data_IF_387662866039
#
_entry.id   IF_387662866039
#
_cell.length_a   1.000
_cell.length_b   1.000
_cell.length_c   1.000
_cell.angle_alpha   90.00
_cell.angle_beta   90.00
_cell.angle_gamma   90.00
#
_symmetry.space_group_name_H-M   'P 1'
#
loop_
_entity.id
_entity.type
_entity.pdbx_description
1 polymer ?
#
# COMPACT_ATOMS: atom_id res chain seq x y z
N UNK A 1 -22.18 -14.20 13.48
CA UNK A 1 -21.88 -14.14 12.00
C UNK A 1 -20.64 -13.05 11.63
N UNK A 2 -19.47 -14.00 10.72
CA UNK A 2 -18.32 -13.36 10.35
C UNK A 2 -18.90 -12.63 9.32
N UNK A 3 -18.95 -10.92 9.49
CA UNK A 3 -18.91 -10.03 8.46
C UNK A 3 -17.64 -9.93 8.12
N UNK A 4 -17.63 -10.56 6.68
CA UNK A 4 -16.67 -10.90 5.95
C UNK A 4 -16.50 -9.21 5.04
N UNK A 5 -15.30 -9.47 4.29
CA UNK A 5 -15.30 -7.58 3.24
C UNK A 5 -16.48 -8.15 2.15
N UNK A 6 -17.09 -6.61 1.62
CA UNK A 6 -18.03 -7.22 0.83
C UNK A 6 -17.26 -8.06 -0.55
N UNK A 7 -15.59 -7.68 -0.51
CA UNK A 7 -15.19 -8.06 -1.97
C UNK A 7 -15.01 -9.96 -1.83
N UNK A 8 -14.62 -10.14 -0.49
CA UNK A 8 -14.70 -11.72 0.30
C UNK A 8 -15.88 -12.06 -0.04
N UNK A 9 -17.58 -11.95 0.71
CA UNK A 9 -18.59 -12.20 0.19
C UNK A 9 -18.67 -12.65 -1.33
N UNK A 10 -18.59 -11.65 -2.04
CA UNK A 10 -19.23 -11.63 -3.59
C UNK A 10 -17.58 -12.76 -4.69
N UNK A 11 -16.53 -12.79 -4.21
CA UNK A 11 -15.62 -13.44 -4.57
C UNK A 11 -16.26 -15.23 -3.76
N UNK A 12 -16.50 -15.49 -3.11
CA UNK A 12 -17.37 -16.78 -2.31
C UNK A 12 -18.60 -17.00 -2.81
N UNK A 13 -19.27 -16.40 -3.29
CA UNK A 13 -20.48 -16.48 -4.03
C UNK A 13 -19.96 -16.82 -5.33
N UNK A 14 -19.44 -16.26 -5.99
CA UNK A 14 -19.11 -16.43 -7.65
C UNK A 14 -18.02 -18.00 -7.30
N UNK A 15 -17.45 -17.67 -6.14
CA UNK A 15 -16.74 -19.56 -5.86
C UNK A 15 -17.60 -21.14 -6.16
N UNK A 16 -18.62 -20.26 -5.55
CA UNK A 16 -19.96 -21.70 -5.12
C UNK A 16 -20.65 -21.18 -6.72
N UNK A 17 -20.99 -20.24 -7.24
CA UNK A 17 -21.59 -20.59 -8.57
C UNK A 17 -20.78 -21.52 -9.56
N UNK A 18 -19.14 -20.62 -9.94
CA UNK A 18 -18.90 -21.68 -10.45
C UNK A 18 -18.05 -23.00 -10.77
N UNK A 19 -18.15 -23.58 -9.60
CA UNK A 19 -17.72 -24.69 -8.78
C UNK A 19 -18.69 -25.75 -8.50
N UNK A 20 -18.60 -26.65 -8.38
CA UNK A 20 -19.44 -27.71 -7.43
C UNK A 20 -19.02 -27.49 -6.05
N UNK A 21 -18.88 -26.74 -5.56
CA UNK A 21 -18.27 -26.23 -4.06
C UNK A 21 -19.65 -25.70 -3.05
N UNK A 22 -19.96 -26.36 -2.58
CA UNK A 22 -21.16 -25.75 -1.56
C UNK A 22 -20.45 -24.42 -0.57
N UNK A 23 -21.82 -23.57 0.04
CA UNK A 23 -21.42 -22.42 0.17
C UNK A 23 -20.01 -22.30 1.23
N UNK A 24 -20.32 -23.49 2.34
CA UNK A 24 -19.15 -23.82 3.31
C UNK A 24 -17.56 -23.83 2.63
N UNK A 25 -17.70 -24.59 1.96
CA UNK A 25 -16.59 -25.00 1.27
C UNK A 25 -15.92 -24.31 0.53
N UNK A 26 -16.71 -23.33 -0.02
CA UNK A 26 -16.42 -22.35 -1.43
C UNK A 26 -15.87 -21.00 0.21
N UNK A 27 -16.17 -20.63 0.96
CA UNK A 27 -16.08 -19.88 2.18
C UNK A 27 -14.99 -20.06 2.56
N UNK A 28 -14.51 -21.75 3.10
CA UNK A 28 -13.78 -22.08 3.83
C UNK A 28 -12.45 -22.32 3.06
N UNK A 29 -12.57 -22.53 1.79
CA UNK A 29 -11.40 -22.61 1.10
C UNK A 29 -10.91 -20.89 0.93
N UNK A 30 -11.82 -20.57 0.59
CA UNK A 30 -11.52 -18.76 -0.30
C UNK A 30 -11.03 -18.02 1.03
N UNK A 31 -10.98 -18.90 2.78
CA UNK A 31 -10.08 -18.26 4.09
C UNK A 31 -8.94 -18.54 4.40
N UNK A 32 -8.99 -19.98 3.32
CA UNK A 32 -7.41 -20.72 3.73
C UNK A 32 -6.71 -20.06 2.52
N UNK A 33 -6.70 -19.55 1.69
CA UNK A 33 -5.99 -19.63 0.54
C UNK A 33 -5.52 -17.79 0.94
N UNK A 34 -6.68 -17.12 1.51
CA UNK A 34 -6.76 -15.92 2.18
C UNK A 34 -5.47 -15.98 3.38
N UNK A 35 -5.70 -16.91 4.27
CA UNK A 35 -5.05 -16.88 5.56
C UNK A 35 -2.68 -17.52 4.83
N UNK A 36 -2.96 -18.55 3.87
CA UNK A 36 -1.75 -18.59 3.33
C UNK A 36 -0.92 -17.25 2.61
N UNK A 37 -1.40 -16.63 2.17
CA UNK A 37 -1.23 -15.13 1.59
C UNK A 37 -0.75 -14.58 2.19
N UNK A 38 -1.33 -14.39 4.26
CA UNK A 38 -1.38 -13.42 5.01
C UNK A 38 -2.09 -12.32 5.10
N UNK A 39 -3.16 -12.74 4.62
CA UNK A 39 -4.58 -11.75 4.45
C UNK A 39 -5.37 -12.30 5.41
N UNK A 40 -6.57 -10.99 6.01
CA UNK A 40 -7.22 -11.52 7.03
C UNK A 40 -8.85 -11.40 5.84
N UNK A 41 -10.08 -12.39 6.21
CA UNK A 41 -11.11 -12.04 5.55
C UNK A 41 -11.85 -11.16 5.62
N UNK A 42 -11.96 -10.34 6.71
CA UNK A 42 -12.99 -9.08 7.36
C UNK A 42 -12.24 -7.58 6.29
N UNK A 43 -10.85 -7.61 6.13
CA UNK A 43 -10.05 -6.63 5.78
C UNK A 43 -9.69 -6.79 4.32
N UNK A 44 -10.28 -7.53 3.92
CA UNK A 44 -9.28 -8.14 1.88
C UNK A 44 -9.99 -6.72 0.88
N UNK A 45 -8.99 -6.51 0.31
CA UNK A 45 -8.95 -5.32 -0.42
C UNK A 45 -9.56 -6.32 -1.84
N UNK A 46 -9.79 -5.59 -2.91
CA UNK A 46 -9.89 -5.78 -3.86
C UNK A 46 -8.41 -6.12 -4.61
N UNK A 47 -7.40 -5.23 -4.51
CA UNK A 47 -6.19 -5.71 -5.29
C UNK A 47 -5.67 -6.79 -4.10
N UNK A 48 -5.50 -6.95 -3.18
CA UNK A 48 -4.98 -8.13 -2.62
C UNK A 48 -5.84 -9.73 -2.58
N UNK A 49 -7.36 -9.65 -3.07
CA UNK A 49 -7.90 -10.93 -3.64
C UNK A 49 -7.66 -11.04 -4.93
N UNK A 50 -6.68 -9.96 -5.60
CA UNK A 50 -6.46 -10.79 -6.99
C UNK A 50 -5.26 -11.04 -6.71
N UNK A 51 -4.56 -10.62 -5.84
CA UNK A 51 -2.96 -11.90 -5.88
C UNK A 51 -3.46 -13.15 -5.30
N UNK A 52 -4.19 -13.31 -4.56
CA UNK A 52 -4.90 -14.67 -3.91
C UNK A 52 -5.44 -15.17 -5.11
N UNK A 53 -6.54 -14.72 -5.77
CA UNK A 53 -7.28 -15.61 -7.07
C UNK A 53 -5.33 -15.73 -8.00
N UNK A 54 -5.08 -15.29 -8.53
CA UNK A 54 -3.48 -15.63 -9.19
C UNK A 54 -2.64 -16.59 -8.40
N UNK A 55 -2.23 -16.27 -7.02
CA UNK A 55 -0.86 -17.42 -6.60
C UNK A 55 -1.49 -18.48 -5.67
N UNK A 56 -2.18 -18.20 -5.45
CA UNK A 56 -2.87 -19.00 -3.92
C UNK A 56 -4.46 -19.59 -3.83
N UNK A 57 -5.32 -19.18 -4.72
CA UNK A 57 -6.61 -20.03 -4.95
C UNK A 57 -6.38 -21.45 -5.67
N UNK A 58 -5.61 -21.40 -7.30
CA UNK A 58 -5.94 -22.26 -8.06
C UNK A 58 -5.53 -23.60 -7.27
N UNK A 59 -4.11 -23.67 -6.53
CA UNK A 59 -3.58 -24.76 -5.99
C UNK A 59 -4.74 -25.26 -4.93
N UNK A 60 -5.23 -24.09 -4.21
CA UNK A 60 -5.85 -24.71 -3.28
C UNK A 60 -7.33 -25.56 -4.08
N UNK A 61 -7.60 -24.64 -4.75
CA UNK A 61 -9.07 -25.61 -5.98
C UNK A 61 -8.55 -26.81 -6.23
N UNK A 62 -7.19 -27.13 -7.04
CA UNK A 62 -6.90 -28.19 -7.38
C UNK A 62 -6.77 -29.50 -6.65
N UNK A 63 -6.19 -29.39 -4.77
CA UNK A 63 -6.76 -29.79 -3.79
C UNK A 63 -7.58 -30.65 -3.55
N UNK A 64 -9.09 -29.29 -3.69
CA UNK A 64 -10.25 -29.86 -3.68
C UNK A 64 -11.17 -30.40 -4.55
N UNK A 65 -10.48 -30.88 -6.03
CA UNK A 65 -10.82 -31.56 -7.12
C UNK A 65 -11.31 -30.65 -8.08
N UNK A 66 -10.88 -29.49 -7.94
CA UNK A 66 -11.33 -28.87 -9.33
C UNK A 66 -10.42 -28.15 -10.20
N UNK A 67 -10.54 -29.28 -11.18
CA UNK A 67 -9.38 -28.94 -12.18
C UNK A 67 -9.17 -27.59 -13.19
N UNK A 68 -10.50 -27.00 -13.18
CA UNK A 68 -10.24 -25.63 -14.18
C UNK A 68 -9.95 -24.83 -12.99
N UNK A 69 -9.37 -24.92 -11.76
CA UNK A 69 -9.13 -23.56 -10.96
C UNK A 69 -8.60 -22.50 -11.30
N UNK A 70 -7.43 -22.48 -12.24
CA UNK A 70 -7.17 -21.31 -12.72
C UNK A 70 -7.90 -20.49 -13.71
N UNK A 71 -8.51 -21.54 -15.05
CA UNK A 71 -9.48 -20.43 -15.41
C UNK A 71 -10.76 -19.99 -14.48
N UNK A 72 -11.16 -20.55 -13.87
CA UNK A 72 -11.67 -19.87 -12.52
C UNK A 72 -11.50 -18.68 -11.96
N UNK A 73 -10.53 -19.04 -11.50
CA UNK A 73 -9.69 -17.26 -10.57
C UNK A 73 -9.45 -16.60 -11.43
N UNK A 74 -9.05 -17.02 -13.06
CA UNK A 74 -9.13 -15.72 -13.71
C UNK A 74 -10.47 -14.83 -14.34
N UNK A 75 -11.44 -15.46 -14.49
CA UNK A 75 -12.41 -15.05 -14.89
C UNK A 75 -13.03 -14.40 -13.33
N UNK A 76 -12.85 -14.75 -12.44
CA UNK A 76 -13.26 -14.57 -10.67
C UNK A 76 -12.69 -12.77 -11.27
N UNK A 77 -11.47 -12.85 -11.35
CA UNK A 77 -10.42 -11.59 -11.39
C UNK A 77 -10.67 -10.61 -12.42
N UNK A 78 -11.25 -10.75 -13.15
CA UNK A 78 -12.12 -9.80 -14.29
C UNK A 78 -13.45 -9.16 -13.73
N UNK A 79 -13.66 -10.04 -13.28
CA UNK A 79 -14.93 -9.59 -12.10
C UNK A 79 -14.75 -8.96 -11.06
N UNK A 80 -13.79 -8.90 -10.44
CA UNK A 80 -13.30 -8.14 -9.60
C UNK A 80 -12.66 -7.22 -9.76
N UNK A 81 -12.35 -6.74 -11.32
CA UNK A 81 -11.83 -5.90 -11.14
C UNK A 81 -12.79 -4.78 -12.03
N UNK A 82 -13.55 -5.17 -12.58
CA UNK A 82 -15.00 -4.55 -12.95
C UNK A 82 -15.93 -3.75 -12.24
N UNK A 83 -16.13 -4.98 -11.42
CA UNK A 83 -17.10 -4.13 -10.40
C UNK A 83 -16.60 -3.68 -8.93
N UNK A 84 -15.19 -3.21 -8.91
CA UNK A 84 -14.97 -2.63 -7.89
C UNK A 84 -14.00 -1.49 -7.88
N UNK A 85 -14.01 -1.39 -9.64
CA UNK A 85 -13.06 -0.27 -10.11
C UNK A 85 -11.92 -0.31 -10.17
N UNK A 86 -10.99 -1.20 -10.57
CA UNK A 86 -10.06 -1.55 -10.56
C UNK A 86 -9.54 -1.01 -12.08
N UNK A 87 -9.13 -0.03 -12.23
CA UNK A 87 -8.64 1.15 -13.27
C UNK A 87 -7.70 -0.36 -13.97
N UNK A 88 -7.41 -0.25 -14.88
CA UNK A 88 -6.55 -1.25 -15.28
C UNK A 88 -5.38 -0.44 -15.24
N UNK A 89 -4.21 -1.00 -14.66
CA UNK A 89 -2.66 -0.32 -13.98
C UNK A 89 -2.29 -0.59 -15.16
N UNK A 90 -2.55 -0.53 -16.65
CA UNK A 90 -2.32 0.02 -18.20
C UNK A 90 -1.77 1.02 -17.99
N UNK A 91 -1.56 2.26 -17.26
CA UNK A 91 -1.73 3.11 -16.77
C UNK A 91 -0.70 4.17 -15.91
N UNK A 92 -0.17 3.10 -15.11
CA UNK A 92 1.21 3.42 -14.33
C UNK A 92 2.19 3.36 -15.07
N UNK A 93 2.38 4.20 -16.00
CA UNK A 93 3.93 4.57 -16.34
C UNK A 93 4.89 5.35 -15.50
N UNK A 94 6.18 5.02 -15.64
CA UNK A 94 6.97 5.39 -14.43
C UNK A 94 7.31 7.10 -14.45
N UNK A 95 6.81 7.65 -15.54
CA UNK A 95 6.31 8.89 -15.63
C UNK A 95 5.13 8.93 -14.37
N UNK A 96 4.36 8.56 -14.57
CA UNK A 96 3.03 8.70 -13.20
C UNK A 96 3.90 8.36 -12.35
N UNK A 97 4.51 7.68 -11.85
CA UNK A 97 5.27 7.17 -10.40
C UNK A 97 6.42 8.21 -10.10
N UNK A 98 6.98 8.75 -10.78
CA UNK A 98 8.12 10.13 -10.35
C UNK A 98 7.47 10.99 -10.48
N UNK A 99 6.19 11.38 -11.06
CA UNK A 99 5.39 12.73 -10.56
C UNK A 99 4.74 12.77 -9.18
N UNK A 100 4.46 11.78 -8.75
CA UNK A 100 3.96 11.47 -6.74
C UNK A 100 4.69 11.60 -6.44
N UNK A 101 5.80 11.02 -6.52
CA UNK A 101 7.08 11.24 -5.90
C UNK A 101 7.18 12.58 -5.54
N UNK A 102 7.68 13.50 -6.96
CA UNK A 102 8.18 14.24 -6.90
C UNK A 102 7.39 15.70 -6.28
N UNK A 103 5.80 15.49 -6.02
CA UNK A 103 5.28 16.14 -5.51
C UNK A 103 5.04 16.03 -3.87
N UNK A 104 5.35 14.86 -3.34
CA UNK A 104 5.87 14.96 -1.81
C UNK A 104 6.74 15.90 -1.31
N UNK A 105 7.44 16.31 -2.09
CA UNK A 105 8.44 16.64 -1.88
C UNK A 105 8.82 18.44 -2.31
N UNK A 106 7.67 18.76 -2.47
CA UNK A 106 7.69 20.25 -2.64
C UNK A 106 7.15 21.23 -1.42
N UNK A 107 7.81 21.78 -0.28
CA UNK A 107 7.75 22.23 0.58
C UNK A 107 7.08 23.88 -0.06
N UNK A 108 5.96 24.52 0.57
CA UNK A 108 5.63 25.73 0.35
C UNK A 108 6.53 27.04 -0.75
N UNK A 109 6.84 27.14 -1.69
CA UNK A 109 7.83 28.32 -1.59
C UNK A 109 6.54 29.42 -1.28
N UNK A 110 7.28 30.32 -0.33
CA UNK A 110 7.10 31.24 0.40
C UNK A 110 7.13 32.49 -0.60
N UNK A 111 6.26 33.32 -0.99
CA UNK A 111 6.26 34.32 -1.97
C UNK A 111 6.96 35.64 -1.39
N UNK A 112 8.15 35.78 -1.97
CA UNK A 112 8.28 37.11 -2.34
C UNK A 112 8.39 38.50 -1.08
N UNK A 113 9.86 38.50 -0.05
CA UNK A 113 10.23 39.90 -0.09
C UNK A 113 11.46 40.47 -0.06
N UNK A 114 11.81 41.20 -0.65
CA UNK A 114 13.30 41.54 -1.38
C UNK A 114 12.78 43.61 -1.48
N UNK A 115 12.92 44.29 -0.72
CA UNK A 115 13.25 45.50 -0.83
C UNK A 115 13.19 46.54 -0.14
N UNK A 116 14.05 47.16 0.63
CA UNK A 116 14.28 48.71 0.76
C UNK A 116 14.62 49.28 2.09
N UNK A 117 16.85 48.91 1.96
CA UNK A 117 17.28 50.08 1.88
C UNK A 117 17.42 50.72 3.76
N UNK A 118 18.97 51.92 3.83
CA UNK A 118 20.26 51.37 4.82
C UNK A 118 19.78 52.73 6.06
N UNK A 119 20.98 52.40 6.35
CA UNK A 119 21.48 53.61 7.29
C UNK A 119 21.76 52.98 9.12
N UNK A 120 22.94 52.87 9.06
CA UNK A 120 24.38 53.44 9.56
C UNK A 120 23.78 54.27 11.49
N UNK A 121 24.11 53.41 12.09
CA UNK A 121 25.62 54.77 12.90
C UNK A 121 26.49 53.33 14.12
N UNK A 122 27.77 54.04 14.15
CA UNK A 122 28.25 54.03 14.77
C UNK A 122 28.71 53.46 15.89
N UNK A 123 29.71 52.32 16.38
CA UNK A 123 30.68 51.77 17.39
C UNK A 123 31.23 53.37 18.18
N UNK A 124 31.43 53.21 19.51
CA UNK A 124 32.31 52.06 20.04
C UNK A 124 32.12 52.25 21.42
N UNK A 125 33.29 51.24 21.84
CA UNK A 125 33.71 50.62 23.32
C UNK A 125 33.15 50.03 24.40
N UNK A 126 34.25 48.70 24.35
CA UNK A 126 33.57 47.42 25.64
C UNK A 126 34.99 46.99 25.59
N UNK A 127 35.95 46.97 26.01
CA UNK A 127 37.31 46.09 25.90
C UNK A 127 37.46 44.76 27.41
N UNK A 128 38.55 44.23 26.76
CA UNK A 128 38.91 42.95 27.59
C UNK A 128 37.93 41.69 28.28
N UNK A 129 38.24 40.82 28.57
CA UNK A 129 39.48 39.73 28.66
C UNK A 129 39.11 38.70 28.32
N UNK A 130 40.03 37.27 27.52
CA UNK A 130 41.06 36.48 28.05
C UNK A 130 40.10 35.26 27.33
N UNK A 131 41.23 34.34 26.89
CA UNK A 131 41.46 33.07 26.74
C UNK A 131 42.19 32.56 27.89
N UNK A 132 41.93 31.22 27.94
CA UNK A 132 43.16 30.51 28.10
C UNK A 132 42.40 28.93 28.08
N UNK A 133 43.02 27.76 28.09
CA UNK A 133 43.20 26.57 27.25
C UNK A 133 41.87 25.87 27.66
N UNK A 134 42.09 24.44 26.74
CA UNK A 134 41.75 22.95 27.23
C UNK A 134 42.53 21.99 27.83
N UNK A 135 41.63 21.50 29.28
CA UNK A 135 42.20 20.56 29.77
C UNK A 135 42.12 19.17 29.17
N UNK A 136 43.34 18.32 28.70
CA UNK A 136 43.28 16.61 28.44
C UNK A 136 42.98 16.18 29.89
N UNK A 137 42.13 15.05 30.59
CA UNK A 137 42.64 13.63 30.07
C UNK A 137 41.88 12.48 31.03
N UNK A 138 42.13 11.29 30.97
CA UNK A 138 40.72 10.17 31.51
C UNK A 138 41.22 9.64 33.11
N UNK A 139 40.77 8.95 33.57
CA UNK A 139 40.59 7.93 34.74
C UNK A 139 39.50 8.11 35.25
N UNK A 140 38.58 6.77 35.54
CA UNK A 140 39.66 5.07 35.69
C UNK A 140 38.54 4.16 35.95
#
# INVERSE_FOLDING_TARGET
MSEGSRVFERVAEELERLTKLSRLEARGTLRLALREAGFLPKNVTPRSMIVVLEKTLPPALLKRGVRDGGTICYQIGILVRETMGMESSDGETPERVFARIGRATIPPSSPGRSSMVPDVTRTPTGRLSAVPPPEKKPGV
#
